data_IF_959724962666
#
_entry.id   IF_959724962666
#
_cell.length_a   1.000
_cell.length_b   1.000
_cell.length_c   1.000
_cell.angle_alpha   90.00
_cell.angle_beta   90.00
_cell.angle_gamma   90.00
#
_symmetry.space_group_name_H-M   'P 1'
#
loop_
_entity.id
_entity.type
_entity.pdbx_description
1 polymer ?
#
# COMPACT_ATOMS: atom_id res chain seq x y z
N UNK A 1 -21.10 32.84 17.40
CA UNK A 1 -20.68 32.43 15.75
C UNK A 1 -21.01 31.51 15.74
N UNK A 2 -21.29 31.02 14.57
CA UNK A 2 -22.26 29.71 13.32
C UNK A 2 -21.10 29.04 13.31
N UNK A 3 -20.87 28.06 13.38
CA UNK A 3 -20.26 26.88 12.82
C UNK A 3 -20.85 25.82 12.76
N UNK A 4 -20.69 25.42 10.77
CA UNK A 4 -21.31 23.91 10.48
C UNK A 4 -20.47 22.83 10.19
N UNK A 5 -20.35 21.59 10.66
CA UNK A 5 -19.82 20.45 10.60
C UNK A 5 -20.47 19.45 9.82
N UNK A 6 -19.95 18.91 8.72
CA UNK A 6 -20.45 17.56 8.10
C UNK A 6 -19.52 16.67 8.82
N UNK A 7 -20.53 15.61 9.49
CA UNK A 7 -20.27 14.41 10.00
C UNK A 7 -20.93 13.03 9.65
N UNK A 8 -20.56 11.95 10.27
CA UNK A 8 -20.91 10.51 9.81
C UNK A 8 -22.67 10.52 10.07
N UNK A 9 -23.16 11.48 10.33
CA UNK A 9 -24.66 11.44 11.18
C UNK A 9 -25.06 12.53 10.65
N UNK A 10 -24.72 13.42 9.36
CA UNK A 10 -25.40 14.60 9.00
C UNK A 10 -24.67 15.46 9.41
N UNK A 11 -25.19 16.92 8.56
CA UNK A 11 -24.43 18.39 8.95
C UNK A 11 -25.19 18.78 10.14
N UNK A 12 -24.22 18.93 10.84
CA UNK A 12 -24.58 19.30 12.34
C UNK A 12 -23.97 20.94 12.36
N UNK A 13 -24.96 21.61 12.62
CA UNK A 13 -24.90 23.45 12.80
C UNK A 13 -24.67 23.80 13.85
N UNK A 14 -23.98 24.15 15.07
CA UNK A 14 -24.12 24.58 16.13
C UNK A 14 -23.41 26.48 16.39
N UNK A 15 -23.93 26.76 17.54
CA UNK A 15 -23.38 28.06 17.98
C UNK A 15 -22.59 28.01 19.55
N UNK A 16 -21.15 28.86 18.88
CA UNK A 16 -20.22 28.96 19.25
C UNK A 16 -19.72 30.34 20.39
N UNK A 17 -18.91 30.52 21.40
CA UNK A 17 -19.28 31.78 21.88
C UNK A 17 -17.33 31.92 21.48
N UNK A 18 -16.52 33.19 21.54
CA UNK A 18 -15.23 33.90 20.79
C UNK A 18 -14.91 34.00 22.06
N UNK A 19 -13.80 33.39 22.59
CA UNK A 19 -12.86 34.15 23.75
C UNK A 19 -11.53 34.39 23.07
N UNK A 20 -11.31 35.99 24.43
CA UNK A 20 -9.83 36.83 24.22
C UNK A 20 -9.38 36.17 25.39
N UNK A 21 -8.00 35.61 25.44
CA UNK A 21 -7.05 35.02 26.56
C UNK A 21 -7.01 36.62 27.09
N UNK A 22 -6.84 37.13 28.37
CA UNK A 22 -6.58 37.76 29.06
C UNK A 22 -4.98 38.38 28.99
N UNK A 23 -4.15 36.89 29.04
CA UNK A 23 -3.12 37.07 29.44
C UNK A 23 -1.95 37.37 28.12
N UNK A 24 -2.77 36.80 26.69
CA UNK A 24 -1.91 36.45 25.59
C UNK A 24 -2.75 36.96 24.30
N UNK A 25 -3.87 37.75 24.42
CA UNK A 25 -4.77 38.33 23.44
C UNK A 25 -5.07 37.56 22.30
N UNK A 26 -4.67 36.08 22.78
CA UNK A 26 -5.41 35.60 21.71
C UNK A 26 -6.57 35.25 21.62
N UNK A 27 -7.03 34.96 20.68
CA UNK A 27 -8.50 34.82 19.96
C UNK A 27 -8.83 33.04 19.85
N UNK A 28 -9.73 32.26 20.58
CA UNK A 28 -9.99 31.10 19.86
C UNK A 28 -11.53 30.69 20.39
N UNK A 29 -12.10 29.63 19.99
CA UNK A 29 -13.40 29.02 20.33
C UNK A 29 -13.44 27.82 21.07
N UNK A 30 -13.47 28.17 22.38
CA UNK A 30 -13.54 27.16 23.19
C UNK A 30 -13.98 25.66 23.04
N UNK A 31 -15.26 25.80 22.77
CA UNK A 31 -15.88 24.80 22.40
C UNK A 31 -15.07 23.48 20.55
N UNK A 32 -14.47 24.33 20.46
CA UNK A 32 -13.37 23.87 19.04
C UNK A 32 -11.91 23.04 19.80
N UNK A 33 -11.94 23.77 21.33
CA UNK A 33 -10.77 23.10 21.72
C UNK A 33 -11.19 21.88 22.78
N UNK A 34 -12.64 22.44 23.15
CA UNK A 34 -13.03 20.68 23.80
C UNK A 34 -13.13 19.65 23.06
N UNK A 35 -13.61 19.87 22.01
CA UNK A 35 -14.27 18.68 20.83
C UNK A 35 -13.33 18.64 19.85
N UNK A 36 -12.17 19.30 19.85
CA UNK A 36 -10.99 18.94 19.39
C UNK A 36 -11.31 19.40 17.55
N UNK A 37 -12.21 20.63 17.66
CA UNK A 37 -12.51 20.44 16.38
C UNK A 37 -11.50 20.78 15.59
N UNK A 38 -10.92 20.62 14.23
CA UNK A 38 -10.12 21.54 13.46
C UNK A 38 -10.40 23.02 12.55
N UNK A 39 -9.26 24.04 12.81
CA UNK A 39 -9.48 25.59 12.56
C UNK A 39 -10.30 25.16 11.32
N UNK A 40 -10.94 25.83 11.02
CA UNK A 40 -11.86 26.12 9.75
C UNK A 40 -11.99 25.37 9.20
N UNK A 41 -12.04 23.87 9.86
CA UNK A 41 -12.45 22.80 8.71
C UNK A 41 -14.08 22.29 8.43
N UNK A 42 -14.45 21.76 7.60
CA UNK A 42 -15.89 21.61 7.48
C UNK A 42 -16.54 20.17 7.50
N UNK A 43 -15.72 19.18 8.10
CA UNK A 43 -15.35 18.20 7.50
C UNK A 43 -14.82 17.12 8.94
N UNK A 44 -15.62 16.32 9.75
CA UNK A 44 -15.36 15.65 10.42
C UNK A 44 -14.36 14.80 10.30
N UNK A 45 -13.23 14.47 11.30
CA UNK A 45 -12.42 13.02 10.89
C UNK A 45 -12.47 11.84 10.37
N UNK A 46 -13.38 11.51 10.88
CA UNK A 46 -14.02 9.71 10.46
C UNK A 46 -14.76 10.27 8.86
N UNK A 47 -15.67 11.18 8.77
CA UNK A 47 -15.88 11.46 6.98
C UNK A 47 -14.67 11.93 6.17
N UNK A 48 -13.29 12.52 6.79
CA UNK A 48 -11.99 12.46 6.02
C UNK A 48 -11.44 10.87 5.86
N UNK A 49 -11.64 10.19 6.86
CA UNK A 49 -10.76 8.67 7.27
C UNK A 49 -11.81 7.79 5.90
N UNK A 50 -13.61 7.53 5.74
CA UNK A 50 -13.88 7.35 5.08
C UNK A 50 -13.27 7.82 3.76
N UNK A 51 -13.43 8.96 3.06
CA UNK A 51 -13.13 9.29 2.34
C UNK A 51 -12.21 8.55 1.60
N UNK A 52 -10.69 9.34 2.23
CA UNK A 52 -9.63 8.25 2.00
C UNK A 52 -9.20 6.91 1.70
N UNK A 53 -9.97 6.10 2.96
CA UNK A 53 -9.70 4.72 2.72
C UNK A 53 -10.64 4.50 1.62
N UNK A 54 -11.38 4.72 0.98
CA UNK A 54 -12.40 4.37 -0.13
C UNK A 54 -11.49 4.99 -1.64
N UNK A 55 -11.06 6.64 -1.77
CA UNK A 55 -10.13 6.80 -2.67
C UNK A 55 -9.33 6.18 -2.76
N UNK A 56 -8.52 5.20 -1.90
CA UNK A 56 -7.48 4.69 -2.13
C UNK A 56 -7.91 3.24 -2.69
N UNK A 57 -9.45 2.54 -2.48
CA UNK A 57 -9.38 1.44 -3.42
C UNK A 57 -9.88 1.68 -4.19
N UNK A 58 -10.87 2.88 -4.45
CA UNK A 58 -12.12 3.01 -5.45
C UNK A 58 -11.19 3.93 -6.50
N UNK A 59 -11.61 5.05 -6.69
CA UNK A 59 -11.08 6.48 -7.40
C UNK A 59 -11.88 7.15 -6.49
N UNK A 60 -10.84 8.88 -6.76
CA UNK A 60 -11.86 10.01 -5.82
C UNK A 60 -13.12 10.60 -6.34
N UNK A 61 -13.64 10.28 -7.47
CA UNK A 61 -14.67 10.14 -7.47
C UNK A 61 -15.89 9.90 -7.06
N UNK A 62 -15.57 8.03 -7.36
CA UNK A 62 -16.32 6.91 -6.46
C UNK A 62 -15.90 7.70 -4.88
N UNK A 63 -15.12 7.76 -4.63
CA UNK A 63 -14.79 7.88 -2.79
C UNK A 63 -15.77 9.07 -2.46
N UNK A 64 -15.97 10.30 -3.38
CA UNK A 64 -17.01 11.06 -2.91
C UNK A 64 -18.26 11.06 -3.13
N UNK A 65 -18.64 10.08 -4.38
CA UNK A 65 -20.42 9.51 -4.32
C UNK A 65 -20.31 8.74 -2.89
N UNK A 66 -19.62 7.51 -2.76
CA UNK A 66 -19.65 6.90 -1.95
C UNK A 66 -19.44 7.06 -0.38
N UNK A 67 -18.77 8.16 0.27
CA UNK A 67 -18.98 9.00 1.05
C UNK A 67 -20.21 9.77 1.20
N UNK A 68 -20.58 10.57 0.78
CA UNK A 68 -21.62 11.02 0.59
C UNK A 68 -23.04 10.39 0.97
N UNK A 69 -23.50 9.36 -0.21
CA UNK A 69 -24.20 8.32 -0.08
C UNK A 69 -24.60 7.89 0.82
N UNK A 70 -23.20 6.98 1.82
CA UNK A 70 -22.79 6.84 3.08
C UNK A 70 -23.34 7.45 4.40
N UNK A 71 -23.25 8.82 4.38
CA UNK A 71 -23.72 10.26 5.06
C UNK A 71 -24.93 10.02 5.02
N UNK A 72 -25.46 10.59 3.49
CA UNK A 72 -27.08 10.31 3.31
C UNK A 72 -27.64 9.33 3.89
N UNK A 73 -27.64 8.20 4.11
CA UNK A 73 -28.20 6.59 4.50
C UNK A 73 -27.91 6.99 6.16
N UNK A 74 -26.97 6.89 6.44
CA UNK A 74 -26.94 7.52 8.26
C UNK A 74 -27.30 8.81 8.32
N UNK A 75 -28.24 9.24 7.89
CA UNK A 75 -28.04 10.78 8.48
C UNK A 75 -29.94 10.60 9.24
N UNK A 76 -30.05 10.64 10.42
CA UNK A 76 -30.80 10.45 11.05
C UNK A 76 -31.84 11.66 10.81
N UNK A 77 -31.83 12.95 10.89
CA UNK A 77 -32.25 13.32 10.73
C UNK A 77 -32.51 13.98 9.13
N UNK A 78 -34.34 14.05 9.28
CA UNK A 78 -35.00 14.62 8.04
C UNK A 78 -34.90 16.14 7.76
N UNK A 79 -33.35 16.38 7.28
CA UNK A 79 -33.41 17.96 6.91
C UNK A 79 -33.74 17.39 4.99
N UNK A 80 -34.50 18.36 4.72
CA UNK A 80 -34.65 18.63 3.48
C UNK A 80 -33.39 18.77 2.85
N UNK A 81 -32.19 18.71 3.01
CA UNK A 81 -30.69 19.10 2.60
C UNK A 81 -29.90 17.72 2.90
N UNK A 82 -30.38 17.27 0.59
CA UNK A 82 -29.64 16.39 0.79
C UNK A 82 -27.84 16.89 0.83
N UNK A 83 -27.37 16.38 1.64
CA UNK A 83 -25.60 16.79 1.79
C UNK A 83 -24.71 16.91 0.58
N UNK A 84 -24.82 18.06 0.05
CA UNK A 84 -23.84 18.10 -1.36
C UNK A 84 -22.77 17.25 -1.40
N UNK A 85 -22.19 16.58 -2.51
CA UNK A 85 -21.10 16.02 -2.85
C UNK A 85 -20.01 16.69 -2.30
N UNK A 86 -18.85 15.84 -2.06
CA UNK A 86 -17.69 16.01 -1.35
C UNK A 86 -17.18 16.63 -2.51
N UNK A 87 -16.37 17.84 -2.38
CA UNK A 87 -15.28 18.24 -3.72
C UNK A 87 -14.40 17.50 -3.50
N UNK A 88 -14.23 16.76 -4.98
CA UNK A 88 -12.81 15.68 -5.04
C UNK A 88 -11.59 16.35 -4.74
N UNK A 89 -11.43 17.72 -4.71
CA UNK A 89 -10.44 18.75 -4.39
C UNK A 89 -10.21 18.45 -3.28
N UNK A 90 -11.11 18.36 -2.28
CA UNK A 90 -10.94 18.18 -0.55
C UNK A 90 -10.34 16.90 -0.25
N UNK A 91 -10.56 16.06 -1.09
CA UNK A 91 -10.27 14.32 -0.60
C UNK A 91 -8.77 14.65 -1.40
N UNK A 92 -8.55 14.90 -2.03
CA UNK A 92 -6.83 15.33 -3.26
C UNK A 92 -6.97 15.89 -1.87
N UNK A 93 -6.96 17.75 -1.18
CA UNK A 93 -5.90 18.03 -0.13
C UNK A 93 -5.78 16.98 1.09
N UNK A 94 -6.74 16.43 1.89
CA UNK A 94 -6.63 15.79 2.77
C UNK A 94 -5.48 14.73 2.78
N UNK A 95 -5.54 13.96 1.18
CA UNK A 95 -4.26 12.55 1.15
C UNK A 95 -3.24 13.78 1.22
N UNK A 96 -2.73 14.66 0.19
CA UNK A 96 -1.85 15.75 -0.28
C UNK A 96 -1.37 15.86 1.71
N UNK A 97 -2.00 16.13 1.96
CA UNK A 97 -1.72 17.24 3.79
C UNK A 97 -1.34 16.00 4.68
N UNK A 98 -1.95 14.36 4.26
CA UNK A 98 -1.85 13.31 5.35
C UNK A 98 -0.23 13.15 5.44
N UNK A 99 0.27 13.38 6.56
CA UNK A 99 1.33 12.25 7.07
C UNK A 99 1.41 11.54 7.29
N UNK A 100 1.58 9.83 6.01
CA UNK A 100 1.20 8.88 6.38
C UNK A 100 2.86 8.27 7.13
N UNK A 101 2.73 7.50 7.82
CA UNK A 101 3.79 6.92 8.45
C UNK A 101 4.23 5.55 7.91
N UNK A 102 5.33 5.50 8.57
CA UNK A 102 6.13 3.84 7.76
C UNK A 102 5.65 3.24 8.87
N UNK A 103 4.85 2.04 8.72
CA UNK A 103 4.46 0.62 9.02
C UNK A 103 4.35 -0.13 8.11
N UNK A 104 4.99 -1.59 8.83
CA UNK A 104 4.79 -2.78 8.31
C UNK A 104 4.13 -3.47 9.53
N UNK A 105 3.89 -4.49 8.68
CA UNK A 105 3.10 -5.59 9.70
C UNK A 105 4.04 -6.36 10.29
N UNK A 106 4.34 -6.65 11.81
CA UNK A 106 4.88 -7.17 11.86
C UNK A 106 5.46 -8.91 11.83
N UNK A 107 5.84 -9.89 11.36
CA UNK A 107 6.02 -11.49 11.59
C UNK A 107 6.60 -11.54 12.77
N UNK A 108 5.46 -12.78 12.98
CA UNK A 108 5.81 -13.45 14.65
C UNK A 108 7.12 -14.13 14.70
N UNK A 109 7.36 -14.56 13.56
CA UNK A 109 9.32 -15.12 13.45
C UNK A 109 9.73 -14.97 12.53
N UNK A 110 10.52 -15.03 12.10
CA UNK A 110 11.70 -14.57 10.95
C UNK A 110 12.16 -16.25 10.41
N UNK A 111 11.68 -15.39 9.00
CA UNK A 111 12.14 -17.12 8.33
C UNK A 111 13.43 -17.72 7.92
N UNK A 112 13.60 -18.95 7.78
CA UNK A 112 14.86 -19.14 7.33
C UNK A 112 14.80 -18.45 6.20
N UNK A 113 14.50 -19.09 5.29
CA UNK A 113 14.16 -18.86 4.03
C UNK A 113 12.91 -17.34 3.85
N UNK A 114 13.57 -16.56 2.66
CA UNK A 114 12.27 -15.29 2.18
C UNK A 114 12.79 -15.29 0.64
N UNK A 115 11.22 -15.41 0.53
CA UNK A 115 11.42 -15.49 -1.01
C UNK A 115 10.83 -13.81 -1.31
N UNK A 116 11.32 -13.62 -3.00
CA UNK A 116 11.03 -12.44 -2.78
C UNK A 116 10.86 -12.23 -4.60
N UNK A 117 9.69 -11.69 -5.10
CA UNK A 117 9.32 -11.35 -6.10
C UNK A 117 9.81 -10.16 -6.47
N UNK A 118 10.25 -9.75 -8.19
CA UNK A 118 10.64 -8.25 -7.96
C UNK A 118 10.14 -7.93 -9.22
N UNK A 119 9.51 -7.18 -10.24
CA UNK A 119 9.06 -6.79 -11.38
C UNK A 119 8.88 -5.03 -11.47
N UNK A 120 8.78 -4.64 -12.49
CA UNK A 120 8.64 -3.29 -12.86
C UNK A 120 6.56 -3.00 -13.82
N UNK A 121 6.10 -1.61 -13.64
CA UNK A 121 5.25 -1.27 -14.64
C UNK A 121 5.70 -0.05 -14.98
N UNK A 122 5.07 0.26 -16.01
CA UNK A 122 5.49 1.85 -16.77
C UNK A 122 4.04 2.73 -16.46
N UNK A 123 3.89 3.85 -16.30
CA UNK A 123 2.57 4.41 -15.64
C UNK A 123 2.77 5.43 -16.67
N UNK A 124 1.94 6.30 -16.66
CA UNK A 124 1.55 7.77 -17.71
C UNK A 124 1.38 8.37 -15.84
N UNK A 125 2.01 9.95 -16.16
CA UNK A 125 1.93 11.02 -15.43
C UNK A 125 1.56 12.07 -16.43
N UNK A 126 1.00 12.54 -15.41
CA UNK A 126 0.01 14.21 -16.35
C UNK A 126 0.90 15.23 -16.18
N UNK A 127 2.49 15.02 -15.62
CA UNK A 127 3.19 16.86 -15.55
C UNK A 127 4.69 15.72 -16.17
N UNK A 128 4.91 14.43 -17.10
CA UNK A 128 5.92 14.11 -17.77
C UNK A 128 5.47 13.61 -18.47
N UNK A 129 5.98 14.15 -19.73
CA UNK A 129 5.83 12.92 -21.02
C UNK A 129 6.00 11.66 -20.94
N UNK A 130 7.39 11.30 -19.98
CA UNK A 130 7.64 10.26 -20.24
C UNK A 130 6.91 9.19 -19.27
N UNK A 131 6.99 7.82 -19.26
CA UNK A 131 6.31 6.84 -18.40
C UNK A 131 7.20 6.85 -17.25
N UNK A 132 6.71 6.44 -16.40
CA UNK A 132 7.22 6.19 -15.10
C UNK A 132 7.46 4.82 -14.93
N UNK A 133 8.58 4.50 -14.24
CA UNK A 133 8.72 3.36 -13.91
C UNK A 133 8.83 3.00 -12.35
N UNK A 134 7.73 2.16 -12.06
CA UNK A 134 7.37 1.57 -10.94
C UNK A 134 8.13 0.23 -10.88
N UNK A 135 8.90 -0.08 -9.77
CA UNK A 135 9.47 -1.18 -9.15
C UNK A 135 8.79 -1.47 -8.12
N UNK A 136 8.21 -3.26 -8.16
CA UNK A 136 7.45 -3.57 -7.28
C UNK A 136 7.81 -4.74 -6.52
N UNK A 137 8.09 -4.90 -5.31
CA UNK A 137 8.40 -6.14 -4.57
C UNK A 137 7.30 -6.75 -3.93
N UNK A 138 7.25 -8.50 -3.99
CA UNK A 138 6.21 -9.11 -3.16
C UNK A 138 7.53 -10.09 -1.78
N UNK A 139 7.57 -9.83 -1.36
CA UNK A 139 8.05 -10.76 0.17
C UNK A 139 7.40 -11.88 0.65
N UNK A 140 7.64 -12.70 0.56
CA UNK A 140 6.45 -14.13 1.32
C UNK A 140 7.71 -15.18 2.00
N UNK A 141 6.76 -15.86 2.66
CA UNK A 141 7.51 -16.70 3.34
C UNK A 141 7.91 -18.61 3.09
N UNK A 142 6.63 -18.52 2.28
CA UNK A 142 5.74 -19.94 1.68
C UNK A 142 5.29 -19.58 1.25
N UNK A 143 4.81 -20.97 0.27
CA UNK A 143 3.38 -20.81 -0.63
C UNK A 143 2.69 -22.05 -0.02
N UNK A 144 1.32 -22.39 0.29
CA UNK A 144 0.38 -23.13 0.22
C UNK A 144 -0.28 -23.14 -0.76
N UNK A 145 -1.01 -24.71 -0.93
CA UNK A 145 -2.05 -24.79 -2.02
C UNK A 145 -3.39 -24.94 -1.02
N UNK A 146 -4.37 -24.04 -1.91
CA UNK A 146 -5.88 -24.15 -1.35
C UNK A 146 -6.45 -24.75 -2.13
N UNK A 147 -6.73 -25.00 -3.20
CA UNK A 147 -6.94 -26.08 -3.97
C UNK A 147 -6.02 -26.72 -5.32
N UNK A 148 -6.33 -27.76 -5.95
CA UNK A 148 -5.85 -28.09 -7.49
C UNK A 148 -4.74 -27.38 -8.22
N UNK A 149 -5.53 -25.86 -8.51
CA UNK A 149 -4.80 -25.21 -9.07
C UNK A 149 -4.53 -23.62 -8.70
N UNK A 150 -4.82 -23.32 -7.22
CA UNK A 150 -4.83 -22.26 -6.35
C UNK A 150 -3.71 -21.97 -5.23
N UNK A 151 -2.67 -21.28 -5.27
CA UNK A 151 -1.92 -21.21 -4.38
C UNK A 151 -2.10 -19.72 -3.87
N UNK A 152 -1.62 -19.85 -2.25
CA UNK A 152 -1.89 -18.51 -1.33
C UNK A 152 -0.18 -18.06 -0.97
N UNK A 153 0.64 -16.82 -1.33
CA UNK A 153 1.66 -16.56 -0.31
C UNK A 153 1.17 -16.44 1.29
N UNK A 154 1.85 -17.30 1.69
CA UNK A 154 2.29 -17.05 3.15
C UNK A 154 2.79 -15.81 3.59
N UNK A 155 2.31 -15.29 4.75
CA UNK A 155 3.30 -13.96 5.66
C UNK A 155 3.50 -12.79 4.42
N UNK A 156 2.10 -12.32 3.03
CA UNK A 156 3.08 -11.86 2.29
C UNK A 156 3.04 -10.01 2.13
N UNK A 157 4.39 -9.47 1.96
CA UNK A 157 4.07 -7.94 2.04
C UNK A 157 4.09 -7.19 0.73
N UNK A 158 3.60 -6.34 0.26
CA UNK A 158 3.84 -5.85 -1.02
C UNK A 158 4.81 -4.60 -0.80
N UNK A 159 5.87 -3.96 -1.48
CA UNK A 159 6.64 -2.74 -1.37
C UNK A 159 6.64 -2.17 -2.74
N UNK A 160 6.67 -0.86 -2.90
CA UNK A 160 6.24 -0.44 -4.60
C UNK A 160 7.30 1.21 -4.50
N UNK A 161 8.12 0.95 -5.19
CA UNK A 161 9.13 2.28 -5.67
C UNK A 161 9.18 2.88 -6.49
N UNK A 162 9.08 4.47 -6.55
CA UNK A 162 9.17 5.04 -7.47
C UNK A 162 11.01 5.82 -7.18
N UNK A 163 11.81 6.06 -8.20
CA UNK A 163 13.23 6.98 -8.08
C UNK A 163 14.46 5.74 -8.19
N UNK A 164 15.02 6.46 -7.55
CA UNK A 164 16.41 5.68 -7.51
C UNK A 164 16.36 4.73 -6.33
N UNK A 165 17.61 3.69 -5.96
CA UNK A 165 17.87 2.57 -5.23
C UNK A 165 17.06 1.99 -5.02
N UNK A 166 15.92 1.50 -5.67
CA UNK A 166 14.89 0.55 -5.30
C UNK A 166 15.64 -0.30 -4.21
N UNK A 167 16.05 -1.05 -4.28
CA UNK A 167 16.84 -2.51 -3.11
C UNK A 167 16.98 -1.77 -1.76
N UNK A 168 17.59 -0.71 -1.87
CA UNK A 168 18.11 0.39 -0.63
C UNK A 168 16.68 0.51 0.36
N UNK A 169 15.69 1.10 -0.61
CA UNK A 169 14.50 1.61 0.00
C UNK A 169 13.29 0.29 0.62
N UNK A 170 13.64 -1.03 -0.84
CA UNK A 170 13.13 -2.17 -0.27
C UNK A 170 13.61 -2.76 1.10
N UNK A 171 14.81 -2.91 1.22
CA UNK A 171 15.45 -3.29 2.35
C UNK A 171 15.29 -2.72 4.03
N UNK A 172 15.16 -1.62 3.77
CA UNK A 172 14.70 -0.13 4.86
C UNK A 172 13.21 -0.95 4.87
N UNK A 173 12.10 -1.04 3.99
CA UNK A 173 10.79 -1.34 4.56
C UNK A 173 11.05 -2.68 5.25
N UNK A 174 11.59 -4.07 4.77
CA UNK A 174 11.75 -5.30 4.97
C UNK A 174 12.41 -5.86 6.49
N UNK A 175 13.14 -4.58 6.48
CA UNK A 175 14.24 -4.58 7.99
C UNK A 175 12.71 -4.65 9.39
N UNK A 176 11.91 -3.66 8.77
CA UNK A 176 10.85 -3.52 9.57
C UNK A 176 10.13 -4.62 10.33
N UNK A 177 9.97 -5.83 9.13
CA UNK A 177 9.36 -6.35 9.60
C UNK A 177 9.99 -8.05 9.98
N UNK A 178 11.37 -8.05 9.39
CA UNK A 178 12.25 -9.76 9.32
C UNK A 178 13.59 -8.72 10.15
N UNK A 179 14.30 -9.77 10.86
CA UNK A 179 15.48 -9.94 11.29
C UNK A 179 16.60 -10.58 10.14
N UNK A 180 17.21 -10.00 9.48
CA UNK A 180 17.88 -10.20 8.37
C UNK A 180 18.90 -11.35 8.66
N UNK A 181 19.46 -10.97 10.06
CA UNK A 181 20.21 -12.13 10.59
C UNK A 181 19.92 -13.59 10.73
N UNK A 182 18.78 -13.91 11.16
CA UNK A 182 17.93 -14.92 10.52
C UNK A 182 17.92 -15.70 9.50
N UNK A 183 17.75 -14.84 8.40
CA UNK A 183 17.01 -15.30 7.13
C UNK A 183 18.86 -16.37 6.46
N UNK A 184 18.74 -17.23 6.40
CA UNK A 184 19.49 -17.58 5.59
C UNK A 184 19.73 -18.20 4.12
N UNK A 185 18.37 -18.23 3.49
CA UNK A 185 18.18 -18.08 2.18
C UNK A 185 17.09 -17.05 1.88
N UNK A 186 17.73 -16.82 0.83
CA UNK A 186 16.74 -15.61 -0.25
C UNK A 186 16.44 -15.91 -1.55
N UNK A 187 15.13 -16.23 -1.95
CA UNK A 187 15.25 -16.85 -3.17
C UNK A 187 14.44 -15.52 -3.81
N UNK A 188 15.29 -15.00 -5.28
CA UNK A 188 15.17 -13.73 -5.62
C UNK A 188 14.30 -14.35 -7.07
N UNK A 189 13.06 -13.78 -7.17
CA UNK A 189 12.27 -14.33 -8.63
C UNK A 189 12.04 -12.99 -9.26
N UNK A 190 12.48 -13.10 -10.70
CA UNK A 190 12.09 -11.91 -11.45
C UNK A 190 12.22 -12.60 -12.94
N UNK A 191 11.97 -11.57 -13.80
CA UNK A 191 12.05 -11.37 -15.38
C UNK A 191 13.43 -11.60 -15.99
N UNK A 192 14.49 -10.99 -15.48
CA UNK A 192 16.02 -11.24 -15.80
C UNK A 192 16.53 -10.08 -15.89
N UNK A 193 15.81 -8.88 -15.73
CA UNK A 193 16.22 -7.41 -15.65
C UNK A 193 17.43 -7.28 -15.18
N UNK A 194 18.16 -6.50 -15.83
CA UNK A 194 19.48 -6.17 -14.87
C UNK A 194 19.41 -5.58 -13.34
N UNK A 195 18.12 -4.53 -13.29
CA UNK A 195 17.83 -4.21 -12.01
C UNK A 195 17.73 -5.27 -11.06
N UNK A 196 16.57 -6.55 -11.85
CA UNK A 196 15.98 -7.48 -10.60
C UNK A 196 17.53 -8.16 -10.23
N UNK A 197 18.50 -8.41 -11.40
CA UNK A 197 19.65 -9.57 -11.18
C UNK A 197 20.58 -8.54 -10.02
N UNK A 198 20.74 -7.04 -9.81
CA UNK A 198 21.66 -6.53 -9.20
C UNK A 198 21.48 -6.84 -7.69
N UNK A 199 20.14 -7.34 -7.52
CA UNK A 199 19.33 -7.38 -5.95
C UNK A 199 20.03 -8.87 -5.32
N UNK A 200 20.81 -9.62 -6.22
CA UNK A 200 21.37 -10.85 -5.78
C UNK A 200 22.78 -10.10 -4.72
N UNK A 201 23.23 -9.25 -5.32
CA UNK A 201 24.50 -8.25 -4.52
C UNK A 201 23.61 -7.48 -3.31
N UNK A 202 23.11 -6.96 -3.47
CA UNK A 202 22.38 -5.55 -2.56
C UNK A 202 21.46 -6.53 -1.74
N UNK A 203 21.01 -7.66 -1.60
CA UNK A 203 20.25 -8.92 -0.83
C UNK A 203 21.46 -8.97 0.10
N UNK A 204 22.68 -9.48 -0.10
CA UNK A 204 23.59 -10.28 0.10
C UNK A 204 24.16 -9.43 1.50
N UNK A 205 23.80 -9.16 2.80
CA UNK A 205 23.79 -8.90 3.91
C UNK A 205 24.87 -9.02 4.92
N UNK A 206 24.93 -10.40 4.66
CA UNK A 206 25.94 -11.06 5.81
C UNK A 206 27.09 -12.13 4.85
N UNK A 207 27.48 -12.36 5.61
CA UNK A 207 28.21 -13.93 4.88
C UNK A 207 27.49 -15.12 4.67
N UNK A 208 26.71 -14.84 5.58
CA UNK A 208 25.50 -16.13 6.45
C UNK A 208 24.45 -16.42 5.61
N UNK A 209 24.13 -15.62 4.73
CA UNK A 209 23.24 -15.34 4.09
C UNK A 209 23.46 -16.03 2.11
N UNK A 210 22.71 -16.90 1.96
CA UNK A 210 22.66 -17.52 0.39
C UNK A 210 21.72 -16.84 -0.24
N UNK A 211 21.92 -16.27 -1.58
CA UNK A 211 20.59 -15.21 -2.11
C UNK A 211 21.08 -15.93 -3.87
N UNK A 212 19.76 -16.63 -4.03
CA UNK A 212 19.91 -17.26 -5.49
C UNK A 212 18.58 -16.74 -6.40
N UNK A 213 18.98 -16.29 -7.85
CA UNK A 213 17.71 -15.80 -8.84
C UNK A 213 17.76 -17.35 -8.98
N UNK A 214 16.20 -16.61 -9.62
CA UNK A 214 15.29 -17.73 -10.36
C UNK A 214 14.41 -17.12 -11.11
N UNK A 215 14.61 -17.42 -12.26
CA UNK A 215 13.83 -16.84 -13.56
C UNK A 215 12.39 -16.82 -13.23
N UNK A 216 10.99 -16.21 -13.69
CA UNK A 216 10.28 -16.67 -13.57
C UNK A 216 9.70 -17.67 -14.56
N UNK A 217 8.67 -18.25 -14.59
CA UNK A 217 8.17 -19.70 -15.17
C UNK A 217 7.49 -19.00 -16.18
N UNK A 218 6.81 -17.87 -16.00
CA UNK A 218 5.70 -16.95 -16.96
C UNK A 218 6.74 -16.22 -18.27
N UNK A 219 7.52 -16.01 -17.85
CA UNK A 219 8.58 -15.49 -18.71
C UNK A 219 9.05 -16.28 -19.69
N UNK A 220 9.51 -17.24 -18.86
CA UNK A 220 9.98 -18.87 -19.57
C UNK A 220 8.84 -19.07 -20.51
N UNK A 221 7.54 -19.33 -20.20
CA UNK A 221 6.39 -19.82 -21.19
C UNK A 221 6.01 -18.50 -22.13
N UNK A 222 6.24 -17.34 -21.50
CA UNK A 222 5.89 -16.41 -22.84
C UNK A 222 7.40 -16.60 -24.01
N UNK A 223 8.16 -16.43 -23.62
CA UNK A 223 9.34 -16.37 -24.30
C UNK A 223 9.32 -17.76 -25.40
N UNK A 224 8.91 -19.14 -25.19
CA UNK A 224 8.48 -19.86 -25.76
C UNK A 224 7.33 -19.90 -26.79
N UNK A 225 6.20 -18.74 -26.43
CA UNK A 225 5.22 -18.52 -27.04
C UNK A 225 5.80 -17.27 -28.50
N UNK A 226 7.03 -16.17 -27.89
CA UNK A 226 7.61 -15.92 -29.03
C UNK A 226 8.41 -16.81 -30.11
N UNK A 227 8.38 -17.85 -29.83
CA UNK A 227 9.79 -19.07 -30.78
C UNK A 227 8.87 -19.58 -31.49
N UNK A 228 7.59 -19.73 -31.14
CA UNK A 228 6.41 -20.72 -31.69
C UNK A 228 4.95 -20.34 -31.55
N UNK A 229 4.20 -20.56 -32.38
CA UNK A 229 2.55 -20.13 -32.26
C UNK A 229 1.96 -21.60 -32.37
N UNK A 230 2.86 -22.55 -32.65
CA UNK A 230 2.57 -24.13 -32.64
C UNK A 230 2.05 -24.16 -31.34
N UNK A 231 0.92 -24.44 -30.52
CA UNK A 231 0.63 -25.20 -29.46
C UNK A 231 1.82 -26.43 -29.25
N UNK A 232 1.28 -27.57 -30.51
CA UNK A 232 2.25 -28.68 -29.72
C UNK A 232 4.06 -28.61 -30.04
N UNK A 233 4.14 -27.87 -30.83
CA UNK A 233 6.12 -27.56 -30.44
C UNK A 233 5.62 -26.71 -29.33
N UNK A 234 5.37 -25.68 -28.66
CA UNK A 234 5.19 -25.41 -27.26
C UNK A 234 5.56 -26.51 -26.25
N UNK A 235 4.10 -27.38 -26.41
CA UNK A 235 4.62 -28.40 -25.01
C UNK A 235 5.94 -29.17 -25.61
N UNK A 236 6.23 -29.69 -27.08
CA UNK A 236 7.60 -30.42 -27.17
C UNK A 236 8.64 -29.22 -26.54
N UNK A 237 9.09 -28.23 -26.60
CA UNK A 237 10.02 -27.71 -26.41
C UNK A 237 9.94 -27.23 -24.84
N UNK A 238 8.72 -27.39 -23.98
CA UNK A 238 8.87 -27.38 -22.47
C UNK A 238 8.94 -28.18 -22.33
N UNK A 239 8.32 -29.82 -22.56
CA UNK A 239 8.81 -30.89 -22.36
C UNK A 239 10.41 -31.51 -22.61
N UNK A 240 11.42 -31.26 -23.49
CA UNK A 240 12.69 -31.10 -23.81
C UNK A 240 13.54 -30.24 -22.72
N UNK A 241 13.17 -29.18 -23.00
CA UNK A 241 13.27 -28.35 -21.20
C UNK A 241 13.89 -28.93 -20.27
N UNK A 242 12.53 -29.78 -20.02
CA UNK A 242 12.29 -30.10 -18.21
C UNK A 242 13.53 -31.31 -18.66
N UNK A 243 13.40 -32.24 -19.21
CA UNK A 243 13.33 -33.70 -19.61
C UNK A 243 14.81 -34.08 -19.89
N UNK A 244 15.47 -33.32 -20.51
CA UNK A 244 16.47 -33.25 -22.00
C UNK A 244 17.83 -32.49 -21.32
N UNK A 245 19.04 -32.75 -22.00
CA UNK A 245 19.95 -31.95 -22.17
C UNK A 245 20.13 -30.64 -22.74
N UNK A 246 20.49 -29.57 -22.28
CA UNK A 246 20.35 -28.03 -22.59
C UNK A 246 20.73 -28.21 -24.68
N UNK A 247 21.04 -28.92 -24.94
CA UNK A 247 21.51 -29.12 -26.59
C UNK A 247 20.78 -29.48 -27.37
N UNK A 248 19.45 -30.83 -26.58
CA UNK A 248 18.39 -31.10 -27.41
C UNK A 248 17.34 -29.75 -27.45
N UNK A 249 17.37 -28.66 -26.73
CA UNK A 249 16.71 -27.77 -26.78
C UNK A 249 16.98 -26.70 -27.55
N UNK A 250 18.16 -26.60 -27.57
CA UNK A 250 19.13 -25.42 -28.55
C UNK A 250 18.74 -26.18 -30.06
N UNK A 251 19.23 -27.37 -30.35
CA UNK A 251 18.64 -28.06 -31.69
C UNK A 251 17.19 -28.31 -32.24
N UNK A 252 16.57 -28.55 -31.15
CA UNK A 252 14.63 -28.00 -31.45
C UNK A 252 14.33 -26.53 -31.99
N UNK A 253 15.02 -26.25 -31.17
CA UNK A 253 14.53 -24.37 -31.80
C UNK A 253 15.19 -23.74 -33.09
N UNK A 254 16.48 -24.17 -33.34
CA UNK A 254 17.54 -24.38 -34.69
C UNK A 254 16.44 -25.14 -35.13
N UNK A 255 16.10 -26.09 -35.69
CA UNK A 255 15.07 -26.62 -36.69
C UNK A 255 13.53 -25.60 -36.82
N UNK A 256 13.36 -24.68 -36.17
CA UNK A 256 12.07 -24.17 -35.91
C UNK A 256 12.55 -22.71 -36.65
N UNK A 257 13.86 -22.71 -36.48
CA UNK A 257 14.60 -21.57 -36.78
C UNK A 257 14.96 -21.35 -38.47
N UNK A 258 15.10 -22.68 -39.07
CA UNK A 258 15.16 -23.31 -40.32
C UNK A 258 14.07 -22.85 -41.08
N UNK A 259 13.30 -23.49 -40.55
CA UNK A 259 11.60 -23.42 -40.92
C UNK A 259 11.11 -21.93 -40.96
N UNK A 260 11.61 -21.29 -40.13
CA UNK A 260 10.75 -19.46 -40.21
C UNK A 260 11.94 -18.37 -40.38
N UNK A 261 12.58 -18.43 -41.56
CA UNK A 261 13.85 -17.37 -41.52
C UNK A 261 12.85 -16.29 -41.85
N UNK A 262 11.96 -15.92 -41.85
CA UNK A 262 11.32 -14.49 -41.70
C UNK A 262 11.54 -13.99 -40.25
N UNK A 263 11.64 -14.67 -39.26
CA UNK A 263 11.14 -15.10 -37.72
C UNK A 263 12.48 -15.19 -37.31
N UNK A 264 13.74 -15.55 -37.88
CA UNK A 264 15.08 -15.95 -37.57
C UNK A 264 15.71 -15.47 -36.20
N UNK A 265 15.40 -13.66 -36.57
CA UNK A 265 16.38 -12.86 -35.60
C UNK A 265 15.23 -12.62 -34.18
N UNK A 266 14.23 -12.95 -34.36
CA UNK A 266 13.08 -12.82 -33.05
C UNK A 266 13.06 -14.40 -32.30
N UNK A 267 13.26 -15.16 -33.26
CA UNK A 267 13.45 -16.41 -32.52
C UNK A 267 15.03 -16.42 -31.79
N UNK A 268 15.78 -16.26 -32.35
CA UNK A 268 17.36 -16.16 -31.94
C UNK A 268 17.26 -15.47 -30.45
N UNK A 269 17.17 -14.32 -30.75
CA UNK A 269 16.75 -13.15 -29.59
C UNK A 269 16.27 -13.86 -28.30
N UNK A 270 15.00 -14.54 -28.41
CA UNK A 270 14.53 -15.65 -27.71
C UNK A 270 15.17 -16.86 -26.79
N UNK A 271 15.52 -17.79 -28.11
CA UNK A 271 16.36 -18.51 -27.75
C UNK A 271 17.72 -18.13 -26.94
N UNK A 272 18.60 -16.88 -27.47
CA UNK A 272 19.90 -16.56 -26.25
C UNK A 272 18.96 -16.27 -25.31
N UNK A 273 17.87 -15.70 -25.18
CA UNK A 273 17.27 -15.14 -23.77
C UNK A 273 17.54 -16.49 -22.67
N UNK A 274 16.49 -17.52 -23.16
CA UNK A 274 16.52 -18.82 -22.45
C UNK A 274 17.77 -19.18 -22.18
N UNK A 275 18.45 -19.48 -22.93
CA UNK A 275 19.95 -20.16 -22.95
C UNK A 275 20.64 -19.21 -22.33
N UNK A 276 20.62 -18.51 -21.83
CA UNK A 276 21.28 -17.26 -20.81
C UNK A 276 20.78 -17.57 -19.57
N UNK A 277 19.51 -17.69 -19.56
CA UNK A 277 18.98 -18.22 -18.18
C UNK A 277 18.35 -19.46 -17.61
N UNK A 278 19.11 -20.47 -18.61
CA UNK A 278 18.93 -21.94 -18.09
C UNK A 278 18.89 -22.72 -17.30
N UNK A 279 20.23 -22.84 -16.18
CA UNK A 279 19.97 -22.99 -15.05
C UNK A 279 19.21 -22.18 -14.29
N UNK A 280 18.88 -20.68 -14.03
CA UNK A 280 17.93 -20.19 -13.48
C UNK A 280 16.61 -20.62 -13.55
N UNK A 281 15.97 -20.83 -14.94
CA UNK A 281 14.77 -21.21 -15.38
C UNK A 281 14.54 -22.75 -14.17
N UNK A 282 15.78 -23.78 -14.76
CA UNK A 282 15.60 -24.70 -14.11
C UNK A 282 15.27 -25.05 -12.92
N UNK A 283 16.30 -24.57 -11.98
CA UNK A 283 16.32 -24.18 -10.77
C UNK A 283 14.79 -23.84 -10.14
N UNK A 284 13.98 -22.13 -10.71
CA UNK A 284 12.96 -22.13 -10.56
C UNK A 284 11.43 -23.58 -10.84
N UNK A 285 12.01 -24.20 -11.80
CA UNK A 285 11.02 -25.54 -12.44
C UNK A 285 11.14 -26.71 -10.73
N UNK A 286 12.43 -26.52 -10.69
CA UNK A 286 12.69 -27.29 -9.44
C UNK A 286 12.48 -26.75 -7.56
N UNK A 287 12.11 -25.86 -7.51
CA UNK A 287 11.73 -25.00 -6.99
C UNK A 287 10.20 -25.36 -6.17
N UNK A 288 9.20 -25.05 -7.74
CA UNK A 288 7.59 -25.53 -7.64
C UNK A 288 7.27 -24.44 -7.03
N UNK A 289 7.39 -22.92 -6.60
CA UNK A 289 6.25 -22.25 -5.78
C UNK A 289 5.58 -21.53 -7.05
N UNK A 290 5.91 -21.92 -8.19
CA UNK A 290 5.30 -21.19 -9.20
C UNK A 290 5.44 -19.24 -9.53
N UNK A 291 5.19 -18.78 -10.10
CA UNK A 291 5.27 -16.86 -10.48
C UNK A 291 4.17 -16.52 -10.99
N UNK A 292 3.63 -16.16 -9.67
CA UNK A 292 2.31 -15.25 -9.72
C UNK A 292 2.63 -13.63 -9.83
N UNK A 293 3.81 -13.75 -10.34
CA UNK A 293 4.01 -12.12 -9.68
C UNK A 293 3.20 -11.00 -10.97
N UNK A 294 3.08 -11.40 -12.20
CA UNK A 294 2.16 -10.57 -13.55
C UNK A 294 0.85 -10.45 -13.07
N UNK A 295 0.23 -11.43 -12.57
CA UNK A 295 -1.05 -11.11 -11.66
C UNK A 295 -1.21 -10.20 -10.23
N UNK A 296 0.18 -10.00 -9.68
CA UNK A 296 0.07 -9.41 -8.66
C UNK A 296 0.83 -8.43 -9.01
N UNK A 297 1.64 -7.60 -10.28
CA UNK A 297 1.58 -6.51 -10.39
C UNK A 297 0.59 -6.06 -11.19
N UNK A 298 -0.22 -6.46 -12.39
CA UNK A 298 -1.80 -6.27 -12.49
C UNK A 298 -2.50 -5.84 -11.46
N UNK A 299 -3.21 -6.73 -10.54
CA UNK A 299 -4.02 -5.76 -9.56
C UNK A 299 -3.35 -5.45 -8.48
N UNK A 300 -1.95 -4.76 -8.08
CA UNK A 300 -1.66 -4.15 -6.84
C UNK A 300 -1.17 -2.89 -8.03
N UNK A 301 -0.80 -2.41 -9.07
CA UNK A 301 -0.45 -1.67 -9.53
C UNK A 301 -1.42 -1.15 -10.92
N UNK A 302 -1.65 -1.99 -11.68
CA UNK A 302 -2.02 -1.71 -12.67
C UNK A 302 -3.55 -1.04 -12.61
N UNK A 303 -4.45 -1.91 -11.31
CA UNK A 303 -5.83 -1.82 -10.93
C UNK A 303 -5.60 0.04 -10.76
N UNK A 304 -4.63 0.69 -9.75
CA UNK A 304 -4.86 1.53 -9.40
C UNK A 304 -4.62 2.68 -10.64
N UNK A 305 -3.46 2.72 -11.50
CA UNK A 305 -3.09 3.75 -11.57
C UNK A 305 -3.02 3.19 -13.54
N UNK A 306 -3.19 2.37 -13.73
CA UNK A 306 -3.26 1.83 -15.27
C UNK A 306 -4.92 1.60 -15.83
N UNK A 307 -5.99 0.68 -15.14
CA UNK A 307 -7.00 0.53 -15.38
C UNK A 307 -7.92 1.84 -15.71
N UNK A 308 -7.45 3.08 -15.27
CA UNK A 308 -8.66 3.88 -15.40
C UNK A 308 -7.88 5.42 -15.90
N UNK A 309 -7.98 5.98 -16.28
CA UNK A 309 -7.32 7.45 -16.51
C UNK A 309 -7.57 8.11 -15.45
N UNK A 310 -6.51 7.87 -14.21
CA UNK A 310 -6.76 8.48 -13.19
C UNK A 310 -5.98 10.34 -12.70
N UNK A 311 -5.00 10.05 -13.80
CA UNK A 311 -3.90 11.62 -13.57
C UNK A 311 -3.38 11.63 -12.25
N UNK A 312 -2.34 10.77 -12.11
CA UNK A 312 -1.78 11.05 -10.92
C UNK A 312 -0.43 11.93 -11.53
N UNK A 313 0.60 13.14 -10.59
CA UNK A 313 1.35 13.74 -10.81
C UNK A 313 2.69 12.57 -10.53
N UNK A 314 3.93 13.48 -10.58
CA UNK A 314 4.77 12.17 -10.66
C UNK A 314 5.09 12.69 -9.20
N UNK A 315 5.56 13.52 -8.75
CA UNK A 315 5.32 14.11 -7.53
C UNK A 315 4.13 13.36 -6.42
N UNK A 316 3.43 12.76 -6.55
CA UNK A 316 2.15 12.06 -5.53
C UNK A 316 2.58 10.76 -5.64
N UNK A 317 3.25 10.57 -6.57
CA UNK A 317 3.02 8.80 -6.96
C UNK A 317 3.80 8.44 -5.52
N UNK A 318 4.60 8.34 -5.48
CA UNK A 318 5.26 7.43 -4.22
C UNK A 318 3.77 7.82 -2.78
N UNK A 319 3.22 8.71 -2.78
CA UNK A 319 2.24 8.80 -1.52
C UNK A 319 1.00 7.47 -1.82
N UNK A 320 0.57 7.72 -2.59
CA UNK A 320 -0.22 6.86 -3.83
C UNK A 320 0.08 5.46 -3.87
N UNK A 321 1.36 5.09 -4.41
CA UNK A 321 2.01 4.04 -4.01
C UNK A 321 2.03 2.93 -2.30
N UNK A 322 2.37 3.83 -1.72
CA UNK A 322 2.73 3.72 0.20
C UNK A 322 1.60 3.25 0.16
N UNK A 323 -0.08 4.00 0.03
CA UNK A 323 -1.25 3.79 0.72
C UNK A 323 -1.54 2.66 -0.05
N UNK A 324 -1.44 2.57 -1.75
CA UNK A 324 -1.89 1.48 -2.20
C UNK A 324 -1.08 -0.29 -1.72
N UNK A 325 0.05 -0.07 -1.15
CA UNK A 325 0.41 -0.98 -0.53
C UNK A 325 0.40 -1.13 0.89
N UNK A 326 -0.10 -0.07 1.66
CA UNK A 326 -0.94 -0.63 3.08
C UNK A 326 -2.08 -1.46 2.51
N UNK A 327 -3.05 -1.19 1.93
CA UNK A 327 -4.29 -1.57 1.32
C UNK A 327 -3.82 -2.95 1.28
N UNK A 328 -2.53 -3.25 -0.12
CA UNK A 328 -2.50 -4.66 -0.08
C UNK A 328 -1.81 -5.89 1.03
N UNK A 329 -1.60 -4.45 1.95
CA UNK A 329 -0.85 -5.23 3.16
C UNK A 329 -1.95 -5.63 4.40
N UNK A 330 -2.89 -5.34 3.90
CA UNK A 330 -4.13 -5.60 4.60
C UNK A 330 -4.45 -4.20 6.09
N UNK A 331 -3.46 -3.23 5.68
CA UNK A 331 -2.75 -2.34 6.87
C UNK A 331 -4.32 -1.30 6.57
N UNK A 332 -5.16 -1.61 7.78
CA UNK A 332 -6.85 -0.61 7.57
C UNK A 332 -6.52 0.95 7.64
N UNK A 333 -7.00 1.56 6.73
CA UNK A 333 -6.56 2.83 6.03
C UNK A 333 -7.28 4.18 6.97
N UNK A 334 -8.45 3.42 7.07
CA UNK A 334 -9.26 4.28 7.95
C UNK A 334 -8.60 4.36 9.36
N UNK A 335 -8.32 3.44 9.98
CA UNK A 335 -7.59 3.42 11.41
C UNK A 335 -6.59 4.50 11.54
N UNK A 336 -5.65 3.71 10.43
CA UNK A 336 -4.44 4.80 10.12
C UNK A 336 -4.67 6.48 10.49
N UNK A 337 -5.24 6.92 9.39
CA UNK A 337 -5.96 7.88 9.13
C UNK A 337 -6.13 8.54 10.99
N UNK A 338 -7.15 7.85 11.39
CA UNK A 338 -7.56 8.65 12.39
C UNK A 338 -6.32 8.51 13.37
N UNK A 339 -5.42 7.22 13.89
CA UNK A 339 -4.72 7.58 14.84
C UNK A 339 -3.98 8.58 14.54
N UNK A 340 -3.07 8.68 13.33
CA UNK A 340 -1.85 9.73 13.02
C UNK A 340 -2.68 11.23 13.04
N UNK A 341 -3.86 11.40 13.31
CA UNK A 341 -4.65 12.54 12.91
C UNK A 341 -5.05 12.59 15.26
N UNK A 342 -5.12 12.23 15.34
CA UNK A 342 -4.97 11.81 17.19
C UNK A 342 -3.65 12.52 17.69
N UNK A 343 -2.22 11.64 17.23
CA UNK A 343 -1.28 11.83 17.65
C UNK A 343 -0.61 13.16 17.75
N UNK A 344 -0.39 14.06 15.91
CA UNK A 344 -0.46 15.12 16.12
C UNK A 344 -1.16 16.37 16.93
N UNK A 345 -2.39 15.77 17.04
CA UNK A 345 -2.82 16.34 18.11
C UNK A 345 -2.59 16.34 19.33
N UNK A 346 -2.32 15.50 19.49
CA UNK A 346 -1.32 15.12 21.69
C UNK A 346 0.32 16.38 21.33
N UNK A 347 0.49 16.25 20.40
CA UNK A 347 2.53 16.55 20.21
C UNK A 347 1.99 18.37 20.18
N UNK A 348 0.60 18.87 19.36
CA UNK A 348 0.32 20.24 19.66
C UNK A 348 0.27 20.66 21.03
N UNK A 349 -1.04 19.55 21.54
CA UNK A 349 -1.00 20.17 22.90
C UNK A 349 0.22 19.99 23.87
N UNK A 350 1.13 19.56 23.89
CA UNK A 350 2.39 19.75 24.49
C UNK A 350 3.19 20.68 24.32
N UNK A 351 3.30 21.30 23.19
CA UNK A 351 3.53 22.48 22.38
C UNK A 351 3.04 23.94 23.17
N UNK A 352 1.43 23.64 22.89
CA UNK A 352 1.12 24.51 23.45
C UNK A 352 0.97 24.77 24.66
N UNK A 353 0.82 23.86 25.32
CA UNK A 353 1.31 23.78 27.19
C UNK A 353 2.01 24.30 27.82
N UNK A 354 3.36 23.68 26.88
CA UNK A 354 4.52 24.65 27.59
C UNK A 354 4.38 26.23 28.11
N UNK A 355 3.56 27.00 26.84
CA UNK A 355 3.58 28.25 26.97
C UNK A 355 2.65 28.47 28.11
N UNK A 356 1.92 27.60 29.02
CA UNK A 356 0.62 27.83 29.94
C UNK A 356 1.12 26.93 30.98
N UNK A 357 1.19 27.83 32.12
CA UNK A 357 0.41 27.41 33.48
C UNK A 357 -0.23 27.54 33.65
N UNK A 358 -1.37 26.90 34.35
CA UNK A 358 -2.38 26.46 35.17
C UNK A 358 -3.52 26.03 33.67
N UNK A 359 -3.37 24.65 33.82
CA UNK A 359 -4.69 24.20 33.89
C UNK A 359 -4.14 22.94 35.22
N UNK A 360 -4.76 22.80 35.85
CA UNK A 360 -4.58 21.52 37.14
C UNK A 360 -5.69 20.78 36.88
N UNK A 361 -6.16 19.27 36.42
CA UNK A 361 -7.40 18.93 36.42
C UNK A 361 -8.60 19.12 37.72
N UNK A 362 -8.36 19.62 38.42
CA UNK A 362 -9.07 19.55 39.71
C UNK A 362 -9.52 20.91 39.31
N UNK A 363 -10.03 21.49 38.84
CA UNK A 363 -10.54 22.36 38.30
C UNK A 363 -11.71 22.60 37.18
N UNK A 364 -11.63 21.48 36.59
CA UNK A 364 -12.61 21.14 35.60
C UNK A 364 -13.84 20.23 36.07
N UNK A 365 -13.50 19.63 37.13
CA UNK A 365 -14.85 19.24 37.72
C UNK A 365 -15.77 20.01 38.59
N UNK A 366 -15.90 21.15 38.27
CA UNK A 366 -16.91 22.57 38.33
C UNK A 366 -17.57 23.20 37.99
N UNK A 367 -17.72 22.35 37.09
CA UNK A 367 -18.39 23.09 35.76
C UNK A 367 -19.73 22.31 35.91
N UNK A 368 -20.96 23.13 35.99
CA UNK A 368 -22.50 22.70 36.36
C UNK A 368 -23.22 21.42 35.06
N UNK A 369 -22.26 22.10 33.83
CA UNK A 369 -22.66 21.30 32.66
C UNK A 369 -22.29 19.95 32.37
N UNK A 370 -21.20 19.58 33.53
CA UNK A 370 -20.65 18.66 33.23
C UNK A 370 -21.09 17.52 34.67
N UNK A 371 -22.04 18.08 35.40
CA UNK A 371 -22.48 16.99 36.73
C UNK A 371 -23.89 16.55 36.42
N UNK A 372 -25.00 17.34 35.57
CA UNK A 372 -25.65 17.07 34.96
C UNK A 372 -25.82 15.70 33.91
N UNK A 373 -25.31 14.61 34.61
CA UNK A 373 -25.47 13.20 33.46
C UNK A 373 -25.98 12.81 32.59
N UNK A 374 -26.19 13.34 31.77
CA UNK A 374 -26.86 13.39 30.35
C UNK A 374 -25.94 13.22 29.66
N UNK A 375 -25.46 11.86 29.22
CA UNK A 375 -24.44 11.28 28.14
C UNK A 375 -25.37 11.65 27.18
N UNK A 376 -25.24 12.48 26.34
CA UNK A 376 -25.89 12.59 24.44
C UNK A 376 -25.08 11.04 24.06
N UNK A 377 -25.51 10.21 23.43
CA UNK A 377 -24.91 9.14 23.01
C UNK A 377 -23.60 9.09 21.54
N UNK A 378 -23.17 9.93 21.46
CA UNK A 378 -22.34 10.67 20.49
C UNK A 378 -21.02 10.94 21.21
N UNK A 379 -21.26 11.58 22.42
CA UNK A 379 -20.23 11.63 23.53
C UNK A 379 -19.16 10.04 23.48
N UNK A 380 -20.02 9.28 23.99
CA UNK A 380 -19.91 7.86 24.57
C UNK A 380 -19.06 6.92 23.00
N UNK A 381 -19.44 7.62 22.09
CA UNK A 381 -18.93 6.86 20.81
C UNK A 381 -17.46 7.56 20.91
N UNK A 382 -17.57 8.32 20.94
CA UNK A 382 -16.15 8.97 20.41
C UNK A 382 -14.75 8.52 21.47
N UNK A 383 -15.48 8.66 22.53
CA UNK A 383 -14.50 8.48 23.56
C UNK A 383 -14.01 6.83 23.80
N UNK A 384 -15.68 5.92 23.35
CA UNK A 384 -15.09 4.50 23.31
C UNK A 384 -14.27 4.26 21.96
N UNK A 385 -14.16 5.03 20.83
CA UNK A 385 -13.61 4.84 19.81
C UNK A 385 -12.05 5.24 19.86
N UNK A 386 -11.73 6.33 20.82
CA UNK A 386 -10.47 6.74 21.33
C UNK A 386 -9.40 5.67 22.35
N UNK A 387 -10.48 5.34 23.61
CA UNK A 387 -10.12 4.26 24.28
C UNK A 387 -9.51 3.23 23.48
N UNK A 388 -10.47 2.49 22.67
CA UNK A 388 -10.09 1.47 22.06
C UNK A 388 -9.02 1.53 21.12
N UNK A 389 -8.28 2.69 20.46
CA UNK A 389 -7.61 2.40 19.88
C UNK A 389 -6.01 2.71 20.01
N UNK A 390 -6.15 3.63 21.64
CA UNK A 390 -5.22 3.66 22.61
C UNK A 390 -4.52 2.41 23.44
N UNK A 391 -5.54 1.28 23.78
CA UNK A 391 -5.25 0.14 24.50
C UNK A 391 -5.25 -0.83 23.13
N UNK A 392 -5.75 -1.22 22.01
CA UNK A 392 -4.63 -1.84 21.00
C UNK A 392 -3.30 -1.34 20.33
N UNK A 393 -2.80 -0.07 20.65
CA UNK A 393 -1.55 0.37 20.19
C UNK A 393 -0.89 0.38 21.72
N UNK A 394 -1.15 0.32 22.77
CA UNK A 394 -0.08 -0.49 24.22
C UNK A 394 0.44 -2.02 23.68
N UNK A 395 -1.07 -3.56 23.45
CA UNK A 395 -0.84 -4.65 22.98
C UNK A 395 0.27 -4.66 21.55
N UNK A 396 0.32 -3.65 20.90
CA UNK A 396 1.70 -3.47 19.69
C UNK A 396 2.87 -3.14 20.29
N UNK A 397 3.20 -3.07 21.47
CA UNK A 397 4.57 -2.29 21.90
C UNK A 397 4.89 -3.15 23.49
N UNK A 398 3.83 -4.52 23.82
CA UNK A 398 4.51 -5.08 24.71
C UNK A 398 4.83 -6.24 24.55
N UNK A 399 4.20 -7.16 23.33
CA UNK A 399 4.74 -8.59 22.61
C UNK A 399 5.09 -8.50 21.38
#
# INVERSE_FOLDING_TARGET
VSRTLITIVGEITFKRTYYVSKYSNKKFFYIDSIFDLPKKDHYDPIVKAIAISKAVSTSQAQSVRDTSSLINDLSYFESDSIIKDIPRQSVYNWIKNWYVPNIVPKSAETPETLYIMADEKYIGAQDIEKDIMIKSFVAFEDVIDISKNRRKLVNRTVFSHYGDKPWIAFMDYIAMKYDFDKIKNICLLGDGASWIKSGTGELRLSQNNSVKFYLCEFHFKQAIHHITTDADERYYLIHIFKNKPKSYFVDAVGTIIYNNQNRKDTITKKLNYIVNNYTNIKSMIDLNIGSSMESHISHLIASMFSSRPKGYSSKRITKYLKLNDYKNNNINIFKLYLSTYSKKKTTKLYEDTYDYEVFTPDKIHNIPVLNNGRNTGTYIYLNNISHEISTETYILNET
#
